data_IF_599036028167
#
_entry.id   IF_599036028167
#
_cell.length_a   1.000
_cell.length_b   1.000
_cell.length_c   1.000
_cell.angle_alpha   90.00
_cell.angle_beta   90.00
_cell.angle_gamma   90.00
#
_symmetry.space_group_name_H-M   'P 1'
#
loop_
_entity.id
_entity.type
_entity.pdbx_description
1 polymer ?
#
# COMPACT_ATOMS: atom_id res chain seq x y z
N UNK A 1 -17.10 0.90 0.28
CA UNK A 1 -16.13 1.62 -0.53
C UNK A 1 -16.51 2.88 -1.14
N UNK A 2 -16.01 3.91 -0.50
CA UNK A 2 -16.56 5.47 -1.73
C UNK A 2 -16.05 5.63 -2.82
N UNK A 3 -17.03 6.04 -3.56
CA UNK A 3 -16.49 6.27 -4.80
C UNK A 3 -15.27 7.19 -4.96
N UNK A 4 -14.94 8.70 -4.26
CA UNK A 4 -13.53 9.01 -3.79
C UNK A 4 -12.15 8.30 -3.49
N UNK A 5 -12.51 6.86 -2.82
CA UNK A 5 -11.76 6.53 -2.48
C UNK A 5 -11.16 5.51 -3.82
N UNK A 6 -12.41 5.13 -4.81
CA UNK A 6 -11.82 4.58 -5.84
C UNK A 6 -11.27 5.25 -6.97
N UNK A 7 -11.48 6.84 -7.06
CA UNK A 7 -11.01 7.78 -8.06
C UNK A 7 -9.12 8.02 -7.39
N UNK A 8 -9.54 8.27 -6.26
CA UNK A 8 -8.24 8.21 -5.59
C UNK A 8 -6.85 7.50 -5.70
N UNK A 9 -7.56 6.49 -5.70
CA UNK A 9 -6.44 4.79 -6.11
C UNK A 9 -6.16 4.79 -7.18
N UNK A 10 -7.34 4.64 -8.39
CA UNK A 10 -7.38 5.22 -9.59
C UNK A 10 -6.12 6.50 -10.51
N UNK A 11 -6.37 7.56 -9.76
CA UNK A 11 -5.48 8.31 -9.92
C UNK A 11 -4.00 8.21 -9.45
N UNK A 12 -3.97 7.38 -8.40
CA UNK A 12 -2.53 6.94 -8.24
C UNK A 12 -1.85 5.80 -8.99
N UNK A 13 -2.66 4.80 -9.24
CA UNK A 13 -2.51 4.30 -10.17
C UNK A 13 -1.65 4.97 -11.82
N UNK A 14 -2.73 5.93 -12.45
CA UNK A 14 -2.00 6.39 -13.35
C UNK A 14 -0.63 7.15 -13.08
N UNK A 15 -0.70 7.84 -12.17
CA UNK A 15 0.44 8.59 -11.64
C UNK A 15 1.94 8.05 -11.36
N UNK A 16 1.26 6.49 -10.87
CA UNK A 16 2.73 5.69 -10.32
C UNK A 16 3.14 5.17 -11.46
N UNK A 17 1.98 4.89 -12.29
CA UNK A 17 2.45 4.18 -14.08
C UNK A 17 3.52 5.05 -14.95
N UNK A 18 2.69 6.21 -14.65
CA UNK A 18 3.75 7.55 -15.38
C UNK A 18 5.25 7.41 -15.15
N UNK A 19 5.34 7.57 -13.71
CA UNK A 19 7.03 7.38 -12.55
C UNK A 19 7.61 6.11 -12.79
N UNK A 20 6.93 4.78 -13.09
CA UNK A 20 7.36 4.17 -13.58
C UNK A 20 8.32 3.82 -15.01
N UNK A 21 7.38 4.45 -16.33
CA UNK A 21 7.70 4.55 -17.38
C UNK A 21 9.38 5.75 -17.52
N UNK A 22 9.00 6.66 -16.85
CA UNK A 22 9.74 7.92 -16.62
C UNK A 22 11.01 7.38 -15.86
N UNK A 23 11.48 6.76 -14.87
CA UNK A 23 12.20 6.11 -13.81
C UNK A 23 12.62 4.59 -13.80
N UNK A 24 12.03 3.77 -14.14
CA UNK A 24 12.47 2.57 -14.64
C UNK A 24 12.58 1.96 -15.70
N UNK A 25 12.25 2.69 -16.87
CA UNK A 25 12.07 2.17 -18.25
C UNK A 25 12.68 3.47 -18.95
N UNK A 26 13.16 4.90 -18.66
CA UNK A 26 13.97 5.67 -19.33
C UNK A 26 14.93 6.51 -17.71
N UNK A 27 15.53 5.61 -17.09
CA UNK A 27 16.36 6.13 -16.07
C UNK A 27 17.48 6.92 -16.42
N UNK A 28 17.88 6.70 -18.01
CA UNK A 28 19.28 7.09 -17.97
C UNK A 28 18.91 8.82 -18.92
N UNK A 29 17.62 8.87 -18.96
CA UNK A 29 16.58 11.03 -19.11
C UNK A 29 16.27 11.45 -17.54
N UNK A 30 16.33 10.68 -16.84
CA UNK A 30 15.73 11.35 -15.62
C UNK A 30 16.58 12.24 -14.67
N UNK A 31 17.73 12.73 -15.66
CA UNK A 31 18.53 14.08 -14.86
C UNK A 31 17.76 14.82 -15.89
N UNK A 32 17.63 15.12 -16.80
CA UNK A 32 16.76 16.36 -17.99
C UNK A 32 15.30 16.29 -17.45
N UNK A 33 14.68 15.47 -17.56
CA UNK A 33 13.02 15.29 -18.21
C UNK A 33 12.32 14.96 -16.54
N UNK A 34 12.53 14.61 -15.50
CA UNK A 34 12.31 14.35 -14.30
C UNK A 34 12.04 15.39 -13.46
N UNK A 35 11.55 15.81 -12.50
CA UNK A 35 10.49 16.48 -11.45
C UNK A 35 12.12 17.15 -10.46
N UNK A 36 12.74 16.52 -10.50
CA UNK A 36 14.46 17.24 -10.40
C UNK A 36 15.61 16.64 -11.17
N UNK A 37 16.88 17.06 -11.14
CA UNK A 37 17.80 15.96 -11.50
C UNK A 37 18.33 14.80 -11.01
N UNK A 38 18.07 13.50 -11.31
CA UNK A 38 18.30 12.34 -11.08
C UNK A 38 19.72 11.68 -11.78
N UNK A 39 21.29 12.56 -11.21
CA UNK A 39 22.02 12.08 -12.54
C UNK A 39 22.52 10.38 -12.42
N UNK A 40 22.52 9.72 -11.24
CA UNK A 40 22.65 8.52 -11.28
C UNK A 40 21.52 7.64 -11.57
N UNK A 41 21.46 6.79 -13.07
CA UNK A 41 20.28 6.18 -13.98
C UNK A 41 20.02 4.73 -12.70
N UNK A 42 20.86 4.80 -11.96
CA UNK A 42 20.55 3.38 -11.00
C UNK A 42 19.63 3.68 -9.99
N UNK A 43 19.45 5.09 -9.27
CA UNK A 43 18.91 5.61 -8.57
C UNK A 43 17.55 6.26 -9.12
N UNK A 44 17.49 6.45 -10.12
CA UNK A 44 16.20 6.61 -11.02
C UNK A 44 15.21 5.17 -11.38
N UNK A 45 16.27 4.23 -11.39
CA UNK A 45 15.09 2.73 -11.55
C UNK A 45 15.28 2.11 -10.02
N UNK A 46 15.80 2.17 -9.08
CA UNK A 46 15.46 1.79 -7.85
C UNK A 46 13.91 2.92 -7.29
N UNK A 47 14.06 3.89 -7.67
CA UNK A 47 12.79 4.90 -7.76
C UNK A 47 11.39 4.22 -8.27
N UNK A 48 12.19 3.61 -9.66
CA UNK A 48 11.08 3.04 -10.73
C UNK A 48 10.55 1.81 -9.98
N UNK A 49 11.19 1.18 -9.67
CA UNK A 49 11.27 -0.53 -9.09
C UNK A 49 9.97 -0.32 -7.70
N UNK A 50 10.14 0.98 -7.22
CA UNK A 50 9.29 1.08 -5.61
C UNK A 50 7.92 1.89 -6.26
N UNK A 51 8.15 2.51 -7.16
CA UNK A 51 6.73 2.96 -7.75
C UNK A 51 5.67 2.11 -8.84
N UNK A 52 6.43 0.88 -9.39
CA UNK A 52 6.02 0.03 -9.88
C UNK A 52 5.32 -1.09 -8.87
N UNK A 53 5.71 -1.04 -7.28
CA UNK A 53 5.05 -1.83 -6.22
C UNK A 53 4.10 -0.83 -5.65
N UNK A 54 3.74 0.31 -5.83
CA UNK A 54 2.81 1.33 -5.18
C UNK A 54 1.78 1.14 -6.33
N UNK A 55 2.01 1.24 -7.35
CA UNK A 55 0.93 1.09 -8.74
C UNK A 55 0.15 -0.48 -8.40
N UNK A 56 1.42 -1.22 -8.17
CA UNK A 56 0.00 -3.09 -8.14
C UNK A 56 -0.22 -2.68 -6.98
N UNK A 57 0.37 -2.18 -5.57
CA UNK A 57 -0.48 -2.16 -4.25
C UNK A 57 -1.94 -1.35 -4.68
N UNK A 58 -1.65 -0.52 -4.97
CA UNK A 58 -3.06 0.43 -5.69
C UNK A 58 -4.10 -0.32 -6.73
N UNK A 59 -3.64 -0.48 -7.40
CA UNK A 59 -4.17 -1.76 -8.44
C UNK A 59 -4.82 -2.79 -8.35
N UNK A 60 -4.55 -3.23 -7.21
CA UNK A 60 -4.59 -4.64 -6.11
C UNK A 60 -5.94 -4.07 -5.36
N UNK A 61 -5.66 -2.81 -4.81
CA UNK A 61 -6.85 -2.43 -3.91
C UNK A 61 -8.14 -1.96 -4.23
N UNK A 62 -8.08 -1.59 -5.58
CA UNK A 62 -9.44 -0.92 -6.43
C UNK A 62 -10.06 -2.12 -6.74
N UNK A 63 -9.28 -3.40 -6.55
CA UNK A 63 -10.05 -4.58 -6.87
C UNK A 63 -10.94 -5.14 -6.06
N UNK A 64 -10.60 -4.45 -4.59
CA UNK A 64 -11.63 -4.86 -3.26
C UNK A 64 -12.48 -4.02 -3.26
N UNK A 65 -13.82 -4.29 -2.52
CA UNK A 65 -15.18 -3.81 -2.12
C UNK A 65 -14.82 -3.20 -0.86
N UNK A 66 -13.97 -3.88 0.18
CA UNK A 66 -14.61 -3.17 1.57
C UNK A 66 -13.26 -2.49 1.56
N UNK A 67 -13.67 -1.00 2.84
CA UNK A 67 -12.50 -0.61 3.36
C UNK A 67 -10.87 -1.18 4.60
N UNK A 68 -11.90 -1.97 5.15
CA UNK A 68 -11.17 -2.64 6.04
C UNK A 68 -9.86 -3.18 5.17
N UNK A 69 -9.92 -3.94 3.73
CA UNK A 69 -8.86 -4.39 3.05
C UNK A 69 -8.09 -3.25 2.37
N UNK A 70 -8.30 -2.17 1.95
CA UNK A 70 -7.81 -1.28 1.15
C UNK A 70 -6.80 -0.13 2.38
N UNK A 71 -7.65 -0.29 4.00
CA UNK A 71 -7.07 1.04 4.36
C UNK A 71 -5.57 0.83 4.73
N UNK A 72 -4.68 -0.31 4.62
CA UNK A 72 -3.67 -0.36 4.84
C UNK A 72 -2.72 0.73 3.84
N UNK A 73 -3.31 0.08 2.53
CA UNK A 73 -2.99 0.85 1.54
C UNK A 73 -2.99 2.12 1.39
N UNK A 74 -4.44 2.74 1.83
CA UNK A 74 -4.37 4.33 1.67
C UNK A 74 -3.88 4.95 2.80
N UNK A 75 -3.58 4.35 3.85
CA UNK A 75 -2.70 4.75 4.81
C UNK A 75 -1.24 4.89 4.57
N UNK A 76 -0.90 3.75 3.93
CA UNK A 76 0.76 3.88 3.15
C UNK A 76 0.85 4.94 2.22
N UNK A 77 -0.13 4.92 1.22
CA UNK A 77 0.30 6.21 0.25
C UNK A 77 0.30 7.67 0.91
N UNK A 78 -0.65 7.56 2.00
CA UNK A 78 -0.99 8.93 2.19
C UNK A 78 0.44 9.31 3.53
N UNK A 79 1.12 8.58 4.15
CA UNK A 79 2.26 8.41 4.61
C UNK A 79 3.50 8.82 3.65
N UNK A 80 3.64 8.00 2.54
CA UNK A 80 4.78 7.93 1.84
C UNK A 80 4.43 9.85 1.20
N UNK A 81 3.32 9.90 0.61
CA UNK A 81 2.68 11.00 0.02
C UNK A 81 2.96 12.29 0.98
N UNK A 82 2.99 12.07 1.82
CA UNK A 82 3.19 13.58 2.94
C UNK A 82 4.72 13.55 2.96
N UNK A 83 5.39 12.77 3.33
CA UNK A 83 7.28 12.67 3.26
C UNK A 83 7.36 13.31 2.22
N UNK A 84 7.30 12.64 1.24
CA UNK A 84 7.65 13.06 0.35
C UNK A 84 7.41 14.74 -0.22
N UNK A 85 5.90 15.42 0.32
CA UNK A 85 5.76 16.55 0.30
C UNK A 85 6.50 17.54 0.96
N UNK A 86 7.02 16.83 2.24
CA UNK A 86 7.81 17.39 2.98
C UNK A 86 9.05 17.40 2.68
N UNK A 87 10.02 16.72 1.97
CA UNK A 87 11.18 16.52 1.60
C UNK A 87 11.19 17.47 0.11
N UNK A 88 9.90 17.83 -1.01
CA UNK A 88 9.98 18.43 -1.76
C UNK A 88 10.10 19.85 -1.10
N UNK A 89 9.11 19.81 -0.65
CA UNK A 89 9.55 21.20 0.18
C UNK A 89 10.74 21.98 0.48
N UNK A 90 10.93 21.34 2.15
CA UNK A 90 12.57 20.97 2.04
C UNK A 90 13.68 21.67 0.83
N UNK A 91 13.27 21.08 -0.04
CA UNK A 91 14.43 20.81 -1.02
C UNK A 91 13.51 21.65 -2.68
N UNK A 92 12.81 22.60 -2.49
CA UNK A 92 11.93 23.03 -3.15
C UNK A 92 13.30 24.09 -4.81
N UNK A 93 14.01 24.60 -4.23
CA UNK A 93 15.17 25.04 -4.85
C UNK A 93 16.17 23.86 -6.08
N UNK A 94 15.71 22.92 -5.20
CA UNK A 94 16.52 21.76 -6.31
C UNK A 94 15.30 21.29 -7.56
N UNK A 95 13.85 21.53 -7.48
CA UNK A 95 13.04 21.10 -7.93
C UNK A 95 13.50 22.46 -9.43
N UNK A 96 12.77 21.30 -10.52
CA UNK A 96 13.23 22.29 -11.63
C UNK A 96 11.63 23.13 -12.23
N UNK A 97 11.64 23.87 -10.94
CA UNK A 97 10.27 25.09 -11.53
C UNK A 97 10.22 25.68 -12.47
N UNK A 98 11.15 26.70 -12.14
CA UNK A 98 11.39 27.54 -13.18
C UNK A 98 12.56 27.04 -14.41
N UNK A 99 13.82 26.95 -13.80
CA UNK A 99 15.05 25.56 -14.48
C UNK A 99 14.38 24.85 -15.18
N UNK A 100 15.29 24.16 -16.63
CA UNK A 100 15.34 22.92 -17.38
C UNK A 100 14.17 23.50 -18.10
N UNK A 101 14.24 22.33 -19.14
CA UNK A 101 13.47 22.03 -20.30
C UNK A 101 12.08 22.22 -20.12
N UNK A 102 11.04 21.94 -21.16
CA UNK A 102 9.46 22.22 -20.82
C UNK A 102 8.95 20.79 -20.14
N UNK A 103 9.54 20.14 -20.42
CA UNK A 103 8.94 18.91 -20.01
C UNK A 103 9.07 18.53 -18.58
N UNK A 104 10.43 18.76 -17.58
CA UNK A 104 11.22 19.02 -16.27
C UNK A 104 10.38 19.87 -15.50
N UNK A 105 10.13 21.14 -16.11
CA UNK A 105 9.03 22.05 -15.68
C UNK A 105 7.87 21.30 -15.76
N UNK A 106 7.16 21.09 -16.18
CA UNK A 106 5.97 20.17 -16.26
C UNK A 106 5.90 19.38 -15.23
N UNK A 107 6.78 18.25 -15.28
CA UNK A 107 7.20 16.96 -14.23
C UNK A 107 7.00 17.90 -12.62
N UNK A 108 7.67 19.23 -12.41
CA UNK A 108 8.56 19.48 -11.19
C UNK A 108 6.86 20.31 -10.43
N UNK A 109 5.43 20.61 -11.32
CA UNK A 109 4.64 21.37 -11.34
C UNK A 109 3.77 19.74 -10.86
N UNK A 110 3.83 18.90 -11.61
CA UNK A 110 3.23 17.70 -11.47
C UNK A 110 3.01 17.03 -10.19
N UNK A 111 4.50 17.12 -9.89
CA UNK A 111 5.08 16.32 -8.79
C UNK A 111 4.14 16.90 -7.79
N UNK A 112 4.44 18.23 -7.82
CA UNK A 112 4.26 19.40 -6.39
C UNK A 112 2.21 19.43 -6.12
N UNK A 113 1.88 19.17 -7.08
CA UNK A 113 0.39 19.17 -7.10
C UNK A 113 0.08 17.76 -6.56
N UNK A 114 0.46 16.73 -6.88
CA UNK A 114 0.29 15.05 -6.94
C UNK A 114 0.61 15.30 -5.28
N UNK A 115 2.28 15.53 -4.58
CA UNK A 115 1.84 15.52 -3.71
C UNK A 115 1.36 16.24 -2.50
N UNK A 116 0.96 17.84 -2.71
CA UNK A 116 0.11 17.86 -2.15
C UNK A 116 -1.26 17.38 -1.93
N UNK A 117 -1.81 16.98 -3.11
CA UNK A 117 -3.63 16.42 -2.70
C UNK A 117 -3.41 15.27 -2.78
N UNK A 118 -2.63 14.29 -2.97
CA UNK A 118 -2.61 12.95 -2.23
C UNK A 118 -3.25 12.91 -0.64
N UNK A 119 -1.84 12.98 0.06
CA UNK A 119 -1.75 13.06 1.26
C UNK A 119 -3.53 13.34 1.74
N UNK A 120 -3.70 14.71 1.60
CA UNK A 120 -4.79 15.11 1.92
C UNK A 120 -6.15 14.31 1.39
N UNK A 121 -6.11 14.03 0.67
CA UNK A 121 -7.62 13.14 -0.11
C UNK A 121 -7.17 11.87 0.76
N UNK A 122 -6.11 11.16 1.01
CA UNK A 122 -6.35 10.36 1.73
C UNK A 122 -6.43 10.36 3.25
N UNK A 123 -6.24 11.31 4.25
CA UNK A 123 -6.42 11.94 5.53
C UNK A 123 -7.95 12.24 4.88
N UNK A 124 -8.63 12.70 4.46
CA UNK A 124 -10.23 13.02 4.33
C UNK A 124 -10.84 11.80 4.22
N UNK A 125 -10.52 10.82 2.97
CA UNK A 125 -10.78 9.14 2.82
C UNK A 125 -10.80 8.38 4.33
N UNK A 126 -9.37 8.74 5.00
CA UNK A 126 -9.26 7.66 6.40
C UNK A 126 -10.60 8.36 7.24
N UNK A 127 -10.55 9.71 7.47
CA UNK A 127 -11.61 10.45 8.74
C UNK A 127 -12.73 9.79 7.86
N UNK A 128 -13.53 9.98 7.01
CA UNK A 128 -14.60 9.61 6.63
C UNK A 128 -15.52 8.37 6.42
N UNK A 129 -14.11 7.75 6.10
CA UNK A 129 -14.33 6.07 6.54
C UNK A 129 -13.89 5.30 7.74
N UNK A 130 -13.54 6.13 8.37
CA UNK A 130 -13.25 5.60 9.54
C UNK A 130 -14.50 5.77 10.64
N UNK A 131 -14.91 7.29 10.63
CA UNK A 131 -17.03 7.96 11.04
C UNK A 131 -17.54 6.89 10.70
N UNK A 132 -17.66 6.67 9.01
CA UNK A 132 -18.91 6.14 9.18
C UNK A 132 -19.25 4.68 9.84
N UNK A 133 -17.77 3.76 10.19
CA UNK A 133 -17.64 2.51 10.63
C UNK A 133 -18.56 2.08 11.60
N UNK A 134 -17.67 3.49 12.78
CA UNK A 134 -17.81 3.86 13.92
C UNK A 134 -19.67 4.14 14.20
N UNK A 135 -20.23 4.80 13.03
CA UNK A 135 -21.73 5.12 13.30
C UNK A 135 -22.13 3.92 13.12
N UNK A 136 -21.82 3.17 11.92
CA UNK A 136 -22.40 1.62 11.67
C UNK A 136 -22.46 0.42 12.71
N UNK A 137 -22.54 0.72 14.12
CA UNK A 137 -22.18 -0.05 15.15
C UNK A 137 -20.85 -0.36 15.34
N UNK A 138 -20.00 0.52 15.14
CA UNK A 138 -18.25 0.57 15.51
C UNK A 138 -17.48 -0.97 16.13
N UNK A 139 -18.01 -2.04 16.72
CA UNK A 139 -18.09 -3.01 17.05
C UNK A 139 -17.94 -4.53 16.98
N UNK A 140 -17.91 -4.03 15.40
CA UNK A 140 -17.26 -5.18 14.64
C UNK A 140 -16.05 -5.42 14.68
N UNK A 141 -15.64 -5.70 15.85
CA UNK A 141 -14.29 -6.69 15.84
C UNK A 141 -14.26 -7.88 14.19
N UNK A 142 -13.48 -7.30 13.43
CA UNK A 142 -13.43 -7.83 12.06
C UNK A 142 -12.95 -9.46 12.53
N UNK A 143 -13.44 -10.23 12.58
CA UNK A 143 -13.32 -11.53 13.01
C UNK A 143 -12.19 -11.61 11.99
N UNK A 144 -10.62 -11.67 12.60
CA UNK A 144 -9.54 -12.78 11.77
C UNK A 144 -10.05 -13.51 10.58
N UNK A 145 -10.31 -13.76 9.41
CA UNK A 145 -10.62 -14.89 8.74
C UNK A 145 -9.85 -15.76 8.65
N UNK A 146 -8.46 -15.30 8.88
CA UNK A 146 -7.38 -16.13 8.60
C UNK A 146 -5.67 -16.08 9.09
N UNK A 147 -5.72 -16.25 10.18
CA UNK A 147 -4.58 -15.90 11.36
C UNK A 147 -3.16 -16.54 10.42
N UNK A 148 -2.65 -15.43 10.43
CA UNK A 148 -0.67 -15.15 9.90
C UNK A 148 0.02 -15.87 10.43
N UNK A 149 0.67 -16.81 10.16
CA UNK A 149 1.37 -17.65 10.61
C UNK A 149 2.28 -16.72 11.50
N UNK A 150 2.92 -17.46 12.76
CA UNK A 150 3.77 -16.29 13.90
C UNK A 150 5.35 -15.90 13.06
N UNK A 151 5.52 -16.52 12.20
CA UNK A 151 6.80 -16.82 12.08
C UNK A 151 6.70 -15.75 10.80
N UNK A 152 5.81 -15.42 9.32
CA UNK A 152 5.60 -14.88 8.74
C UNK A 152 5.23 -13.47 9.09
N UNK A 153 4.50 -13.28 10.54
CA UNK A 153 4.59 -12.21 10.98
C UNK A 153 5.86 -11.31 11.31
N UNK A 154 6.39 -12.35 12.35
CA UNK A 154 8.15 -11.91 12.59
C UNK A 154 8.93 -11.81 11.92
N UNK A 155 8.72 -12.13 10.62
CA UNK A 155 9.64 -11.64 9.35
C UNK A 155 9.40 -10.64 8.78
N UNK A 156 8.35 -10.64 8.27
CA UNK A 156 7.51 -9.21 8.04
C UNK A 156 7.90 -7.61 9.27
N UNK A 157 7.61 -8.31 10.13
CA UNK A 157 8.12 -7.10 11.68
C UNK A 157 9.01 -6.86 11.53
N UNK A 158 10.45 -7.88 11.14
CA UNK A 158 12.14 -7.63 11.23
C UNK A 158 12.42 -6.46 10.45
N UNK A 159 11.69 -7.03 8.59
CA UNK A 159 11.91 -6.66 7.51
C UNK A 159 11.98 -5.18 7.41
N UNK A 160 9.99 -4.94 8.04
CA UNK A 160 9.85 -3.45 8.18
C UNK A 160 10.59 -2.88 9.47
N UNK A 161 11.18 -3.16 10.39
CA UNK A 161 11.85 -2.40 11.26
C UNK A 161 13.28 -2.13 10.91
N UNK A 162 14.05 -2.73 10.02
CA UNK A 162 15.06 -2.50 9.26
C UNK A 162 14.33 -1.55 8.14
N UNK A 163 14.07 -1.58 7.48
CA UNK A 163 13.13 -0.64 5.92
C UNK A 163 13.38 0.35 6.86
N UNK A 164 12.25 0.64 7.97
CA UNK A 164 11.82 1.78 8.67
C UNK A 164 12.73 2.50 9.16
N UNK A 165 13.85 2.28 9.31
CA UNK A 165 14.98 2.43 10.80
C UNK A 165 16.17 2.96 9.71
N UNK A 166 16.24 2.16 8.25
CA UNK A 166 17.08 2.85 6.91
C UNK A 166 16.47 3.94 6.59
N UNK A 167 14.83 3.93 6.60
CA UNK A 167 14.61 4.87 5.65
C UNK A 167 14.38 6.30 6.45
N UNK A 168 14.31 6.21 8.01
CA UNK A 168 14.26 7.11 8.68
C UNK A 168 15.99 7.88 8.93
N UNK A 169 17.07 6.52 9.02
CA UNK A 169 18.77 7.18 7.97
C UNK A 169 18.29 8.13 7.41
N UNK A 170 17.91 7.80 6.33
CA UNK A 170 18.12 8.29 4.96
C UNK A 170 17.45 9.80 4.61
N UNK A 171 16.21 9.66 5.81
CA UNK A 171 15.21 11.11 5.56
C UNK A 171 15.97 11.77 6.43
N UNK A 172 16.37 11.64 7.51
CA UNK A 172 16.92 12.95 8.36
C UNK A 172 18.14 12.88 8.07
N UNK A 173 19.17 11.85 7.04
CA UNK A 173 20.36 12.51 6.86
C UNK A 173 20.28 13.30 5.48
N UNK A 174 19.09 13.34 4.90
CA UNK A 174 18.84 13.66 3.49
C UNK A 174 18.19 15.58 4.09
N UNK A 175 17.94 15.74 5.44
CA UNK A 175 17.82 17.28 6.10
C UNK A 175 18.84 18.32 5.83
N UNK A 176 20.14 17.69 5.67
CA UNK A 176 21.44 18.03 5.87
C UNK A 176 21.99 18.70 4.28
N UNK A 177 22.06 20.19 3.93
CA UNK A 177 22.43 20.56 2.81
C UNK A 177 23.69 20.33 2.34
N UNK A 178 24.73 19.51 3.42
CA UNK A 178 26.26 19.45 3.20
C UNK A 178 26.52 17.72 2.12
N UNK A 179 26.86 17.65 1.11
CA UNK A 179 26.91 16.52 -0.06
C UNK A 179 27.37 15.09 1.27
N UNK A 180 28.06 15.36 2.35
CA UNK A 180 28.88 14.69 3.10
C UNK A 180 28.12 14.31 4.41
N UNK A 181 26.87 14.29 4.81
CA UNK A 181 26.22 13.93 6.03
C UNK A 181 26.44 12.33 5.85
N UNK A 182 27.68 11.68 6.90
CA UNK A 182 28.09 10.25 7.19
C UNK A 182 26.95 9.46 7.90
N UNK A 183 25.83 10.02 7.62
CA UNK A 183 24.51 8.78 7.90
C UNK A 183 24.41 8.63 6.58
N UNK A 184 24.12 9.43 5.13
CA UNK A 184 23.50 9.24 3.87
C UNK A 184 24.41 7.91 3.32
N UNK A 185 25.99 8.32 3.61
CA UNK A 185 26.51 7.43 2.55
C UNK A 185 26.71 6.31 3.50
N UNK A 186 26.16 5.73 4.70
CA UNK A 186 26.39 4.27 5.27
C UNK A 186 25.20 3.56 5.11
N UNK A 187 23.95 3.81 4.50
CA UNK A 187 22.88 2.86 4.43
C UNK A 187 22.55 2.07 3.06
N UNK A 188 23.08 2.70 1.72
CA UNK A 188 22.96 2.01 0.51
C UNK A 188 24.12 1.98 0.23
N UNK A 189 24.42 1.10 -1.04
CA UNK A 189 25.93 0.81 -1.40
C UNK A 189 26.12 1.44 -2.64
N UNK A 190 25.68 2.94 -2.61
CA UNK A 190 25.74 3.73 -3.70
C UNK A 190 25.42 5.03 -3.20
N UNK A 191 26.09 6.17 -4.00
CA UNK A 191 25.81 7.68 -3.38
C UNK A 191 24.22 7.88 -3.76
N UNK A 192 24.06 9.31 -2.58
CA UNK A 192 22.79 9.76 -3.08
C UNK A 192 22.65 11.37 -2.59
N UNK A 193 21.63 11.65 -3.77
CA UNK A 193 21.48 12.99 -3.28
C UNK A 193 20.60 13.65 -2.43
N UNK A 194 20.76 14.36 -1.26
CA UNK A 194 19.85 14.54 -0.23
C UNK A 194 18.55 14.65 -0.64
N UNK A 195 18.12 15.29 -1.60
CA UNK A 195 16.44 14.84 -1.73
C UNK A 195 16.08 13.88 -2.23
N UNK A 196 17.25 12.76 -3.09
CA UNK A 196 16.71 11.28 -3.45
C UNK A 196 17.18 10.79 -2.41
N UNK A 197 17.70 11.10 -1.46
CA UNK A 197 18.08 10.18 -0.08
C UNK A 197 16.64 10.38 0.83
N UNK A 198 16.12 11.59 1.02
CA UNK A 198 14.63 11.86 1.29
C UNK A 198 13.31 11.10 0.53
N UNK A 199 13.89 10.91 -0.84
CA UNK A 199 12.37 10.19 -1.11
C UNK A 199 13.07 8.75 -1.52
N UNK A 200 13.69 8.49 -1.53
CA UNK A 200 13.79 6.78 -0.90
C UNK A 200 13.93 6.61 0.39
N UNK A 201 14.34 7.54 1.09
CA UNK A 201 13.91 7.16 2.70
C UNK A 201 12.02 7.36 3.14
N UNK A 202 11.59 7.98 2.42
CA UNK A 202 10.06 8.13 2.49
C UNK A 202 9.50 6.65 2.00
N UNK A 203 9.52 6.25 0.80
CA UNK A 203 9.16 5.04 0.67
C UNK A 203 9.96 3.49 1.33
N UNK A 204 10.93 3.91 2.33
CA UNK A 204 11.21 2.54 3.18
C UNK A 204 10.28 2.75 4.38
N UNK A 205 10.67 4.17 4.93
CA UNK A 205 9.14 4.47 5.70
C UNK A 205 7.96 3.77 5.62
N UNK A 206 7.32 4.18 4.58
CA UNK A 206 6.22 3.59 4.34
C UNK A 206 6.12 2.16 3.96
N UNK A 207 7.47 1.37 3.73
CA UNK A 207 7.11 0.21 3.75
C UNK A 207 7.24 -0.32 5.51
N UNK A 208 7.75 1.07 5.85
CA UNK A 208 7.78 -0.04 7.99
C UNK A 208 6.52 0.26 8.12
N UNK A 209 5.85 1.32 7.51
CA UNK A 209 4.05 1.41 8.56
C UNK A 209 3.89 0.53 7.68
N UNK A 210 3.67 0.21 6.15
CA UNK A 210 2.46 -1.03 5.51
C UNK A 210 3.11 -2.32 6.62
N UNK A 211 4.39 -3.17 6.62
CA UNK A 211 4.85 -3.93 8.12
C UNK A 211 3.81 -4.06 9.18
N UNK A 212 4.39 -2.82 9.39
CA UNK A 212 3.19 -2.79 10.94
C UNK A 212 2.33 -2.94 11.10
N UNK A 213 1.06 -2.40 9.99
CA UNK A 213 -0.49 -2.31 9.62
C UNK A 213 -0.43 -3.98 9.72
N UNK A 214 0.40 -4.50 8.78
CA UNK A 214 -0.16 -5.53 8.20
C UNK A 214 0.29 -6.79 10.05
N UNK A 215 1.36 -6.66 10.75
CA UNK A 215 1.59 -7.22 11.18
C UNK A 215 0.54 -7.30 12.31
N UNK A 216 -0.01 -5.75 12.57
CA UNK A 216 -0.78 -5.14 13.71
C UNK A 216 -2.47 -5.96 13.42
N UNK A 217 -2.32 -6.20 12.05
CA UNK A 217 -3.95 -7.20 11.26
C UNK A 217 -3.95 -8.26 11.84
N UNK A 218 -2.92 -9.30 11.37
CA UNK A 218 -2.51 -10.15 11.70
C UNK A 218 -3.81 -11.46 10.70
N UNK A 219 -4.20 -10.66 9.32
CA UNK A 219 -5.36 -11.67 8.76
C UNK A 219 -4.62 -11.79 6.97
N UNK A 220 -4.51 -13.04 6.82
CA UNK A 220 -3.73 -13.41 5.44
C UNK A 220 -5.21 -12.91 4.47
N UNK A 221 -6.04 -12.78 4.40
CA UNK A 221 -7.21 -12.23 3.76
C UNK A 221 -6.98 -11.33 2.63
N UNK A 222 -6.43 -10.35 3.92
CA UNK A 222 -6.10 -9.00 3.59
C UNK A 222 -4.48 -8.70 3.02
N UNK A 223 -3.64 -9.65 3.39
CA UNK A 223 -2.05 -9.37 2.89
C UNK A 223 -2.13 -9.95 1.69
N UNK A 224 -2.96 -10.40 1.03
CA UNK A 224 -2.72 -10.36 -0.78
C UNK A 224 -2.47 -9.62 -1.57
N UNK A 225 -2.92 -8.52 -1.52
CA UNK A 225 -2.42 -7.34 -2.08
C UNK A 225 -1.16 -7.08 -1.44
N UNK A 226 -1.18 -6.58 -0.95
CA UNK A 226 0.26 -5.98 -0.07
C UNK A 226 1.71 -7.05 0.29
N UNK A 227 1.27 -7.96 -0.14
CA UNK A 227 2.61 -9.48 -0.19
C UNK A 227 2.57 -9.20 -1.82
N UNK A 228 2.05 -9.30 -2.94
CA UNK A 228 2.32 -9.44 -3.69
C UNK A 228 3.02 -8.07 -4.57
N UNK A 229 2.71 -6.93 -3.88
CA UNK A 229 3.52 -6.13 -4.18
C UNK A 229 4.71 -6.02 -3.59
N UNK A 230 4.95 -6.45 -2.74
CA UNK A 230 6.58 -6.20 -1.79
C UNK A 230 6.85 -7.46 -2.52
N UNK A 231 6.65 -8.72 -2.94
CA UNK A 231 7.41 -9.48 -3.33
C UNK A 231 7.86 -8.82 -5.05
N UNK A 232 6.93 -8.31 -5.56
CA UNK A 232 7.49 -7.27 -6.90
C UNK A 232 8.55 -6.21 -6.74
N UNK A 233 8.21 -5.67 -5.41
CA UNK A 233 9.52 -4.27 -5.27
C UNK A 233 10.83 -5.10 -4.70
N UNK A 234 10.54 -6.32 -4.25
CA UNK A 234 12.04 -6.98 -3.61
C UNK A 234 12.57 -7.71 -5.39
N UNK A 235 11.92 -8.35 -6.03
CA UNK A 235 12.11 -8.46 -7.08
C UNK A 235 13.03 -7.62 -8.47
N UNK A 236 12.09 -6.71 -8.21
CA UNK A 236 12.49 -5.30 -9.18
C UNK A 236 13.51 -4.82 -8.75
N UNK A 237 14.03 -4.72 -7.22
CA UNK A 237 15.43 -3.87 -7.01
C UNK A 237 16.29 -4.56 -7.03
N UNK A 238 15.81 -6.09 -6.58
CA UNK A 238 17.07 -7.24 -6.96
C UNK A 238 17.57 -7.10 -8.75
N UNK A 239 16.47 -6.49 -9.87
CA UNK A 239 16.88 -6.77 -11.12
C UNK A 239 17.33 -5.07 -11.71
N UNK A 240 17.52 -4.64 -10.49
CA UNK A 240 18.03 -3.31 -10.82
C UNK A 240 19.57 -3.21 -9.98
N UNK A 241 19.19 -3.92 -9.45
CA UNK A 241 20.95 -4.00 -9.06
C UNK A 241 21.84 -5.19 -9.70
N UNK A 242 21.00 -6.13 -9.99
CA UNK A 242 21.24 -6.93 -11.35
C UNK A 242 21.75 -6.41 -12.42
N UNK A 243 21.30 -5.24 -12.99
CA UNK A 243 21.27 -4.46 -14.33
C UNK A 243 22.55 -3.69 -14.30
N UNK A 244 22.43 -2.96 -12.61
CA UNK A 244 23.85 -2.23 -12.75
C UNK A 244 25.10 -2.22 -12.10
N UNK A 245 25.14 -3.65 -11.74
CA UNK A 245 26.35 -4.24 -11.11
C UNK A 245 27.64 -4.15 -11.38
N UNK A 246 28.20 -3.57 -12.69
CA UNK A 246 29.14 -2.85 -13.13
C UNK A 246 29.86 -1.66 -12.05
N UNK A 247 28.81 -0.63 -11.36
CA UNK A 247 28.93 0.38 -10.75
C UNK A 247 28.82 0.15 -9.77
N UNK A 248 28.42 -1.21 -8.92
CA UNK A 248 28.84 -1.42 -7.27
C UNK A 248 29.87 -2.48 -6.97
N UNK A 249 30.43 -1.93 -6.22
CA UNK A 249 31.71 -2.36 -5.64
C UNK A 249 30.69 -3.49 -4.55
N UNK A 250 30.88 -5.19 -5.56
CA UNK A 250 30.88 -6.17 -4.77
C UNK A 250 31.84 -7.01 -3.41
N UNK A 251 32.91 -6.00 -3.21
CA UNK A 251 33.76 -6.05 -1.48
C UNK A 251 32.89 -5.44 -0.65
N UNK A 252 31.68 -4.16 -0.89
CA UNK A 252 30.89 -3.86 0.15
C UNK A 252 29.83 -5.11 0.87
N UNK A 253 29.91 -4.78 2.15
CA UNK A 253 29.20 -5.88 2.54
C UNK A 253 27.61 -5.37 2.67
N UNK A 254 27.59 -4.01 2.65
CA UNK A 254 26.22 -3.36 2.40
C UNK A 254 25.38 -4.02 1.34
N UNK A 255 26.14 -4.11 0.21
CA UNK A 255 25.58 -4.78 -1.35
C UNK A 255 24.91 -6.06 -0.79
N UNK A 256 25.88 -6.90 -0.11
CA UNK A 256 25.15 -8.44 0.22
C UNK A 256 24.40 -8.35 0.91
N UNK A 257 24.36 -7.34 2.13
CA UNK A 257 22.84 -6.74 2.98
C UNK A 257 21.80 -6.85 2.18
N UNK A 258 22.01 -5.56 1.31
CA UNK A 258 20.74 -5.34 0.53
C UNK A 258 19.99 -6.33 -0.07
N UNK A 259 20.84 -7.28 -0.73
CA UNK A 259 20.66 -8.39 -1.83
C UNK A 259 20.12 -9.42 -0.84
N UNK A 260 20.48 -9.70 0.38
CA UNK A 260 20.12 -10.79 1.47
C UNK A 260 18.64 -10.24 2.32
N UNK A 261 18.56 -9.28 2.18
CA UNK A 261 16.94 -8.26 2.72
C UNK A 261 16.36 -8.47 1.64
N UNK A 262 16.72 -8.16 0.44
CA UNK A 262 15.58 -7.90 -0.96
C UNK A 262 15.27 -9.71 -1.53
N UNK A 263 15.89 -10.46 -1.24
CA UNK A 263 15.94 -11.77 -1.25
C UNK A 263 14.51 -12.44 -0.27
N UNK A 264 14.71 -12.18 1.14
CA UNK A 264 14.20 -12.30 2.08
C UNK A 264 12.54 -11.26 1.80
N UNK A 265 12.46 -10.08 1.07
CA UNK A 265 11.26 -9.90 0.73
C UNK A 265 10.61 -10.30 -0.53
N UNK A 266 11.26 -10.93 -1.26
CA UNK A 266 10.48 -11.72 -2.18
C UNK A 266 9.84 -13.02 -1.44
N UNK A 267 10.68 -13.40 -0.78
CA UNK A 267 10.76 -14.76 -0.40
C UNK A 267 9.02 -14.43 0.81
N UNK A 268 9.36 -13.89 1.77
CA UNK A 268 8.16 -13.39 2.56
C UNK A 268 6.83 -13.01 1.46
N UNK A 269 7.06 -12.12 0.72
CA UNK A 269 5.69 -11.32 0.19
C UNK A 269 4.98 -13.00 -0.99
N UNK A 270 6.17 -13.58 -1.47
CA UNK A 270 5.64 -14.84 -2.32
C UNK A 270 5.34 -15.65 -1.17
N UNK A 271 5.40 -15.83 -0.07
CA UNK A 271 4.78 -17.09 0.75
C UNK A 271 3.73 -16.34 0.98
N UNK A 272 3.23 -14.95 1.69
CA UNK A 272 2.58 -13.98 2.00
C UNK A 272 1.27 -14.12 1.20
N UNK A 273 1.92 -13.91 -0.26
CA UNK A 273 0.84 -14.27 -1.67
C UNK A 273 -0.12 -15.68 -1.46
N UNK A 274 0.69 -16.57 -1.24
CA UNK A 274 0.65 -17.94 -1.99
C UNK A 274 -0.55 -18.40 -0.36
N UNK A 275 0.01 -18.45 0.82
CA UNK A 275 -0.94 -18.77 1.60
C UNK A 275 -2.20 -17.89 1.73
N UNK A 276 -2.70 -16.77 1.21
CA UNK A 276 -3.32 -15.61 1.05
C UNK A 276 -4.42 -16.48 0.15
N UNK A 277 -3.83 -17.29 -0.93
CA UNK A 277 -4.51 -17.92 -2.42
C UNK A 277 -5.63 -19.17 -1.40
N UNK A 278 -4.82 -19.76 -0.67
CA UNK A 278 -5.24 -20.75 -0.56
C UNK A 278 -6.36 -20.93 0.27
N UNK A 279 -7.39 -21.50 -0.22
CA UNK A 279 -9.16 -21.32 0.32
C UNK A 279 -8.61 -23.17 0.92
N UNK A 280 -8.41 -22.96 2.66
CA UNK A 280 -8.60 -24.30 2.84
C UNK A 280 -9.44 -25.31 2.55
N UNK A 281 -9.34 -26.52 2.26
CA UNK A 281 -10.14 -27.40 2.06
C UNK A 281 -11.47 -27.38 3.24
N UNK A 282 -12.63 -27.43 2.80
CA UNK A 282 -13.62 -27.35 3.90
C UNK A 282 -14.24 -26.17 4.27
N UNK A 283 -14.44 -24.97 3.35
CA UNK A 283 -15.72 -24.37 3.57
C UNK A 283 -16.92 -24.32 2.16
N UNK A 284 -17.04 -25.53 1.80
CA UNK A 284 -18.33 -26.10 1.01
C UNK A 284 -18.98 -26.64 2.10
N UNK A 285 -19.99 -25.93 2.62
CA UNK A 285 -21.35 -26.44 2.58
C UNK A 285 -21.49 -27.07 4.29
N UNK A 286 -21.44 -25.61 5.28
CA UNK A 286 -22.44 -26.67 6.31
C UNK A 286 -23.55 -26.74 5.48
N UNK A 287 -24.55 -28.31 5.55
CA UNK A 287 -25.42 -28.23 5.74
C UNK A 287 -26.33 -27.52 5.87
N UNK A 288 -27.46 -26.53 5.32
CA UNK A 288 -28.55 -25.99 5.93
C UNK A 288 -29.21 -26.39 6.51
N UNK A 289 -30.01 -26.13 7.97
CA UNK A 289 -30.71 -27.27 8.37
C UNK A 289 -31.93 -27.88 7.67
N UNK A 290 -31.95 -29.01 7.50
CA UNK A 290 -32.65 -29.87 6.39
C UNK A 290 -33.89 -29.32 7.33
N UNK A 291 -34.67 -28.42 6.37
CA UNK A 291 -36.03 -28.32 6.76
C UNK A 291 -36.83 -29.66 7.14
N UNK A 292 -37.33 -29.86 8.32
CA UNK A 292 -38.78 -30.72 8.08
C UNK A 292 -39.51 -31.06 7.36
N UNK A 293 -39.23 -32.24 7.20
CA UNK A 293 -39.94 -32.77 5.29
C UNK A 293 -41.91 -32.62 6.29
N UNK A 294 -42.15 -31.68 5.57
CA UNK A 294 -43.66 -31.52 5.73
C UNK A 294 -44.79 -32.31 5.48
N UNK A 295 -44.95 -33.13 6.80
CA UNK A 295 -45.87 -34.08 6.90
C UNK A 295 -46.86 -33.74 6.53
N UNK A 296 -47.00 -34.71 5.10
CA UNK A 296 -48.90 -34.58 4.77
C UNK A 296 -49.72 -35.36 5.31
N UNK A 297 -50.29 -34.23 6.07
CA UNK A 297 -51.65 -34.83 7.07
C UNK A 297 -52.85 -34.34 5.79
N UNK A 298 -53.03 -35.40 5.34
CA UNK A 298 -54.54 -35.83 4.76
C UNK A 298 -55.20 -36.16 5.76
N UNK A 299 -56.02 -35.54 5.77
CA UNK A 299 -57.23 -35.52 6.92
C UNK A 299 -58.51 -34.64 6.91
N UNK A 300 -59.85 -34.83 5.76
CA UNK A 300 -60.57 -35.25 6.38
C UNK A 300 -61.62 -33.81 6.68
N UNK A 301 -62.26 -33.18 6.01
CA UNK A 301 -63.82 -32.47 5.87
C UNK A 301 -64.06 -32.89 7.62
N UNK A 302 -64.57 -31.34 8.05
CA UNK A 302 -65.95 -31.50 8.79
C UNK A 302 -66.56 -29.82 8.37
N UNK A 303 -67.72 -29.25 8.15
CA UNK A 303 -68.35 -28.30 8.49
C UNK A 303 -68.70 -28.24 9.73
N UNK A 304 -68.89 -27.18 10.34
CA UNK A 304 -69.65 -26.71 11.42
C UNK A 304 -69.92 -24.87 11.06
N UNK A 305 -71.00 -24.96 10.66
CA UNK A 305 -71.15 -23.12 10.49
C UNK A 305 -71.42 -22.72 12.22
N UNK A 306 -71.13 -21.72 12.65
CA UNK A 306 -72.30 -21.44 13.59
C UNK A 306 -71.53 -19.56 13.16
N UNK A 307 -72.58 -18.66 13.03
CA UNK A 307 -72.51 -17.51 13.05
C UNK A 307 -72.98 -16.69 14.16
N UNK A 308 -72.51 -15.38 14.34
CA UNK A 308 -73.22 -14.39 15.01
C UNK A 308 -72.27 -13.84 16.05
N UNK A 309 -71.58 -12.17 16.06
CA UNK A 309 -72.23 -11.29 16.20
C UNK A 309 -71.00 -9.97 16.67
N UNK A 310 -70.91 -9.22 15.67
CA UNK A 310 -71.27 -7.76 16.26
C UNK A 310 -70.98 -7.27 17.53
N UNK A 311 -70.03 -6.41 17.77
CA UNK A 311 -69.71 -5.35 18.48
C UNK A 311 -68.86 -4.38 18.22
N UNK A 312 -69.29 -3.04 17.35
CA UNK A 312 -68.39 -2.21 17.28
C UNK A 312 -68.41 -1.33 19.09
N UNK A 313 -66.81 -0.96 18.99
CA UNK A 313 -66.91 0.28 19.81
C UNK A 313 -65.45 1.21 19.57
N UNK A 314 -66.31 2.40 19.67
CA UNK A 314 -66.53 4.01 19.05
C UNK A 314 -65.71 4.45 20.20
N UNK A 315 -64.77 5.11 20.32
CA UNK A 315 -64.58 6.36 21.35
C UNK A 315 -62.88 6.60 21.35
N UNK A 316 -62.70 7.90 21.17
CA UNK A 316 -62.09 9.27 20.91
C UNK A 316 -61.29 9.14 22.47
N UNK A 317 -59.81 9.60 22.63
CA UNK A 317 -59.62 10.87 23.14
C UNK A 317 -58.10 11.64 22.81
#
# INVERSE_FOLDING_TARGET
>A
MLTGTRVLLGAFVGLTALAVVALLMRPAQAHEEFAWPIHMPMTAAFLGAAYAAGCLLSAAALRERSWDRVRVTVVTVGVFTALVLCASVHHAHRLSLADGGPVARFAAWLWLGVYLAVPVACLAVTVRQGSEAVRQGGAVRHAVVRPMPTWLARTVAVQGAVLGAAGAVLFVGGLGEHHHTTLVIGVLPWDLTPLSAQVVGSWLLAFGVAAALVVRERDLARLRGPAAAYAVFGALELAVLARYRAQLDHGDPRLWAAVLLLLGIVAAGACGWWLGRWRGPGTGGVPGPRRPAATSESGSSRSTRASSSVTAWNGSR
#
